data_IF_747993155282
#
_entry.id   IF_747993155282
#
_cell.length_a   1.000
_cell.length_b   1.000
_cell.length_c   1.000
_cell.angle_alpha   90.00
_cell.angle_beta   90.00
_cell.angle_gamma   90.00
#
_symmetry.space_group_name_H-M   'P 1'
#
loop_
_entity.id
_entity.type
_entity.pdbx_description
1 polymer ?
#
# COMPACT_ATOMS: atom_id res chain seq x y z
N UNK A 1 -0.39 -2.82 -16.55
CA UNK A 1 -0.47 -2.91 -15.43
C UNK A 1 0.20 -4.11 -15.21
N UNK A 2 1.91 -4.11 -15.90
CA UNK A 2 2.78 -4.90 -15.20
C UNK A 2 3.35 -4.76 -13.77
N UNK A 3 2.86 -5.53 -12.81
CA UNK A 3 3.09 -5.09 -11.28
C UNK A 3 1.96 -5.48 -10.53
N UNK A 4 0.87 -5.08 -10.86
CA UNK A 4 -0.26 -4.83 -10.05
C UNK A 4 -0.42 -6.75 -9.43
N UNK A 5 -1.30 -7.68 -8.49
CA UNK A 5 -1.52 -8.37 -7.96
C UNK A 5 -2.77 -9.26 -9.12
N UNK A 6 -2.06 -10.06 -9.88
CA UNK A 6 -2.67 -10.82 -10.49
C UNK A 6 -3.85 -12.08 -9.53
N UNK A 7 -4.84 -12.63 -9.86
CA UNK A 7 -5.41 -13.48 -9.25
C UNK A 7 -4.45 -15.07 -9.36
N UNK A 8 -4.67 -15.76 -8.03
CA UNK A 8 -3.40 -16.85 -8.36
C UNK A 8 -4.00 -17.72 -9.31
N UNK A 9 -4.72 -17.99 -9.69
CA UNK A 9 -4.90 -19.06 -11.10
C UNK A 9 -4.77 -18.62 -12.24
N UNK A 10 -4.31 -16.96 -12.80
CA UNK A 10 -4.28 -16.91 -13.95
C UNK A 10 -3.00 -17.73 -14.70
N UNK A 11 -2.76 -18.77 -15.39
CA UNK A 11 -1.81 -19.21 -16.04
C UNK A 11 -1.39 -18.48 -17.39
N UNK A 12 -1.90 -17.21 -17.57
CA UNK A 12 -1.96 -16.38 -18.64
C UNK A 12 -2.45 -15.11 -17.90
N UNK A 13 -1.36 -14.01 -18.32
CA UNK A 13 -1.28 -12.67 -18.15
C UNK A 13 -2.49 -12.07 -17.97
N UNK A 14 -3.69 -11.74 -17.36
CA UNK A 14 -4.84 -11.35 -17.70
C UNK A 14 -4.90 -9.81 -18.33
N UNK A 15 -5.05 -9.64 -19.35
CA UNK A 15 -5.31 -8.11 -19.57
C UNK A 15 -6.56 -7.54 -19.43
N UNK A 16 -6.48 -6.68 -18.76
CA UNK A 16 -8.38 -5.97 -18.76
C UNK A 16 -8.53 -4.60 -19.92
N UNK A 17 -9.38 -4.98 -20.46
CA UNK A 17 -9.71 -4.03 -21.18
C UNK A 17 -11.72 -3.28 -21.19
N UNK A 18 -11.57 -2.16 -21.31
CA UNK A 18 -12.85 -1.72 -21.52
C UNK A 18 -13.15 -1.60 -23.01
N UNK A 19 -14.43 -2.02 -23.51
CA UNK A 19 -15.43 -1.52 -24.02
C UNK A 19 -16.81 -0.72 -23.88
N UNK A 20 -16.69 0.43 -24.64
CA UNK A 20 -18.14 1.40 -24.45
C UNK A 20 -19.51 0.03 -25.27
N UNK A 21 -19.10 -0.08 -26.07
CA UNK A 21 -20.28 -1.16 -26.16
C UNK A 21 -20.01 -2.52 -26.77
N UNK A 22 -21.68 -2.96 -26.99
CA UNK A 22 -21.72 -4.45 -26.48
C UNK A 22 -20.56 -5.46 -27.63
N UNK A 23 -19.83 -5.89 -27.01
CA UNK A 23 -18.31 -6.36 -28.14
C UNK A 23 -19.32 -8.05 -27.81
N UNK A 24 -19.80 -8.89 -28.29
CA UNK A 24 -19.60 -10.23 -28.18
C UNK A 24 -18.09 -11.30 -28.47
N UNK A 25 -17.30 -10.51 -28.82
CA UNK A 25 -16.15 -10.68 -28.78
C UNK A 25 -15.58 -11.17 -27.81
N UNK A 26 -15.26 -11.78 -26.77
CA UNK A 26 -14.28 -12.37 -25.71
C UNK A 26 -13.02 -13.48 -25.77
N UNK A 27 -11.61 -12.58 -26.34
CA UNK A 27 -10.88 -13.32 -26.30
C UNK A 27 -10.14 -14.34 -25.21
N UNK A 28 -9.31 -15.25 -25.23
CA UNK A 28 -9.10 -16.21 -23.86
C UNK A 28 -7.97 -15.16 -23.80
N UNK A 29 -7.98 -15.26 -22.34
CA UNK A 29 -6.84 -14.59 -21.23
C UNK A 29 -7.22 -12.55 -21.23
N UNK A 30 -8.07 -12.76 -21.71
CA UNK A 30 -8.72 -10.89 -21.75
C UNK A 30 -10.46 -11.07 -20.72
N UNK A 31 -9.61 -10.37 -19.88
CA UNK A 31 -10.84 -9.77 -18.75
C UNK A 31 -11.49 -8.46 -19.26
N UNK A 32 -12.78 -8.51 -19.81
CA UNK A 32 -13.75 -7.61 -20.42
C UNK A 32 -14.45 -6.69 -19.00
N UNK A 33 -14.09 -5.70 -19.05
CA UNK A 33 -15.18 -4.74 -18.19
C UNK A 33 -16.11 -3.71 -19.04
N UNK A 34 -17.03 -3.73 -18.77
CA UNK A 34 -17.91 -2.90 -19.70
C UNK A 34 -18.66 -1.33 -19.08
N UNK A 35 -18.42 -0.44 -19.18
CA UNK A 35 -18.71 1.13 -18.57
C UNK A 35 -19.07 1.99 -19.63
N UNK A 36 -21.14 2.11 -19.03
CA UNK A 36 -21.51 2.98 -19.87
C UNK A 36 -22.05 4.53 -19.33
N UNK A 37 -21.05 4.01 -18.11
CA UNK A 37 -21.46 5.81 -17.31
C UNK A 37 -21.09 6.78 -18.01
N UNK A 38 -22.07 7.88 -18.58
CA UNK A 38 -21.40 8.76 -18.55
C UNK A 38 -20.28 9.88 -18.15
N UNK A 39 -19.32 10.01 -18.63
CA UNK A 39 -18.23 10.68 -18.25
C UNK A 39 -16.82 9.59 -18.27
N UNK A 40 -17.17 8.51 -18.12
CA UNK A 40 -15.39 7.80 -18.16
C UNK A 40 -14.91 7.59 -19.09
N UNK A 41 -15.55 8.10 -20.52
CA UNK A 41 -14.60 8.70 -21.50
C UNK A 41 -13.80 9.57 -21.22
N UNK A 42 -13.60 10.41 -20.06
CA UNK A 42 -12.60 11.12 -19.93
C UNK A 42 -11.74 10.69 -18.95
N UNK A 43 -11.84 9.33 -18.34
CA UNK A 43 -10.84 8.88 -17.91
C UNK A 43 -10.28 7.69 -18.99
N UNK A 44 -10.19 7.80 -20.34
CA UNK A 44 -9.75 7.09 -21.66
C UNK A 44 -8.23 7.97 -21.77
N UNK A 45 -7.33 7.93 -22.65
CA UNK A 45 -6.36 8.02 -23.20
C UNK A 45 -5.82 7.52 -24.18
N UNK A 46 -6.20 7.64 -25.62
CA UNK A 46 -5.65 6.64 -26.53
C UNK A 46 -6.25 5.41 -26.54
N UNK A 47 -7.52 4.85 -26.01
CA UNK A 47 -8.05 3.90 -25.89
C UNK A 47 -7.40 3.18 -24.98
N UNK A 48 -6.38 3.47 -23.85
CA UNK A 48 -5.87 3.14 -22.83
C UNK A 48 -6.94 3.68 -21.59
N UNK A 49 -7.15 2.87 -20.48
CA UNK A 49 -7.78 3.36 -19.56
C UNK A 49 -6.84 4.30 -17.96
N UNK A 50 -7.58 4.50 -17.80
CA UNK A 50 -6.64 5.70 -16.41
C UNK A 50 -6.22 4.80 -15.73
N UNK A 51 -5.23 5.04 -14.82
CA UNK A 51 -5.19 4.28 -13.01
C UNK A 51 -6.65 4.16 -12.31
N UNK A 52 -7.16 5.54 -12.52
CA UNK A 52 -8.46 5.50 -11.37
C UNK A 52 -9.48 5.14 -11.94
N UNK A 53 -9.59 4.99 -13.28
CA UNK A 53 -10.80 4.34 -13.72
C UNK A 53 -10.38 2.86 -13.50
N UNK A 54 -9.46 2.19 -13.75
CA UNK A 54 -8.85 0.76 -13.65
C UNK A 54 -8.95 0.53 -12.38
N UNK A 55 -8.83 1.36 -11.10
CA UNK A 55 -9.11 1.01 -10.01
C UNK A 55 -10.57 1.05 -9.37
N UNK A 56 -11.25 1.61 -10.09
CA UNK A 56 -12.52 1.38 -9.74
C UNK A 56 -13.45 0.74 -10.57
N UNK A 57 -13.10 -0.42 -11.58
CA UNK A 57 -13.31 -1.13 -12.30
C UNK A 57 -13.06 -3.08 -11.44
N UNK A 58 -11.89 -2.66 -11.37
CA UNK A 58 -11.47 -3.90 -10.36
C UNK A 58 -11.87 -4.23 -9.11
N UNK A 59 -12.74 -2.75 -8.54
CA UNK A 59 -13.04 -3.03 -7.09
C UNK A 59 -13.94 -3.54 -7.48
N UNK A 60 -14.53 -4.15 -8.48
CA UNK A 60 -15.95 -5.89 -8.25
C UNK A 60 -15.32 -6.94 -8.03
N UNK A 61 -14.46 -7.09 -8.52
CA UNK A 61 -13.72 -8.63 -8.08
C UNK A 61 -12.54 -8.75 -7.02
N UNK A 62 -12.01 -7.31 -6.72
CA UNK A 62 -11.04 -7.90 -5.78
C UNK A 62 -11.76 -7.53 -4.52
N UNK A 63 -10.94 -8.37 -3.22
CA UNK A 63 -11.66 -8.68 -2.20
C UNK A 63 -10.75 -6.73 -1.42
N UNK A 64 -11.67 -6.49 -0.40
CA UNK A 64 -11.34 -5.04 0.10
C UNK A 64 -9.54 -4.76 0.70
N UNK A 65 -8.80 -5.55 1.10
CA UNK A 65 -7.49 -5.97 1.17
C UNK A 65 -6.75 -5.81 -0.07
N UNK A 66 -7.24 -6.90 -1.04
CA UNK A 66 -6.69 -6.44 -2.31
C UNK A 66 -6.43 -5.18 -2.85
N UNK A 67 -7.82 -4.48 -3.02
CA UNK A 67 -8.17 -3.45 -3.75
C UNK A 67 -7.05 -2.20 -2.71
N UNK A 68 -7.27 -2.13 -1.52
CA UNK A 68 -6.14 -1.49 -0.54
C UNK A 68 -5.19 -1.62 -1.10
N UNK A 69 -4.33 -2.45 -1.31
CA UNK A 69 -2.93 -3.01 -1.47
C UNK A 69 -2.80 -2.30 -2.77
N UNK A 70 -3.85 -2.66 -3.91
CA UNK A 70 -3.61 -1.90 -5.38
C UNK A 70 -3.53 -0.35 -4.77
N UNK A 71 -4.79 0.06 -4.55
CA UNK A 71 -4.64 1.54 -4.15
C UNK A 71 -3.09 2.15 -4.08
N UNK A 72 -2.78 1.29 -2.57
CA UNK A 72 -1.17 2.22 -2.22
C UNK A 72 -0.36 2.22 -3.61
N UNK A 73 -0.24 0.75 -4.10
CA UNK A 73 1.05 0.45 -5.43
C UNK A 73 0.44 1.36 -6.29
N UNK A 74 -0.56 2.30 -6.87
CA UNK A 74 -0.62 2.93 -7.58
C UNK A 74 -0.97 4.43 -7.31
N UNK A 75 -0.60 4.62 -5.65
CA UNK A 75 -0.06 5.77 -5.67
C UNK A 75 1.15 5.99 -4.74
N UNK A 76 2.02 5.29 -5.05
CA UNK A 76 3.85 4.68 -4.90
C UNK A 76 4.62 5.84 -5.67
N UNK A 77 5.31 6.41 -5.19
CA UNK A 77 5.72 6.80 -5.81
C UNK A 77 7.10 6.55 -6.43
N UNK A 78 7.41 7.07 -7.77
CA UNK A 78 8.59 6.44 -8.41
C UNK A 78 9.54 7.52 -8.08
N UNK A 79 10.85 6.57 -8.74
CA UNK A 79 12.63 7.19 -8.57
C UNK A 79 12.22 8.69 -8.60
N UNK A 80 11.56 9.24 -9.73
CA UNK A 80 11.84 10.55 -9.93
C UNK A 80 10.63 11.37 -8.29
N UNK A 81 9.97 10.94 -7.91
CA UNK A 81 8.99 10.94 -6.59
C UNK A 81 8.20 12.02 -7.12
N UNK A 82 7.23 11.38 -7.96
CA UNK A 82 6.09 11.72 -8.23
C UNK A 82 5.08 10.67 -8.25
N UNK A 83 3.91 10.21 -7.75
CA UNK A 83 3.10 9.31 -7.90
C UNK A 83 2.98 9.09 -9.41
N UNK A 84 2.02 7.85 -9.83
CA UNK A 84 1.20 7.56 -10.88
C UNK A 84 0.01 7.86 -10.82
N UNK A 85 -0.52 8.11 -9.91
CA UNK A 85 -1.91 8.75 -9.35
C UNK A 85 -2.30 9.12 -8.30
N UNK A 86 -2.63 9.91 -7.79
CA UNK A 86 -2.73 10.46 -6.25
C UNK A 86 -3.96 9.62 -5.87
N UNK A 87 -4.50 9.41 -4.10
CA UNK A 87 -5.53 9.42 -3.48
C UNK A 87 -6.55 10.03 -3.66
N UNK A 88 -6.18 11.57 -4.04
CA UNK A 88 -7.03 12.32 -4.83
C UNK A 88 -7.53 12.21 -6.22
N UNK A 89 -6.62 11.69 -6.92
CA UNK A 89 -7.23 11.83 -8.65
C UNK A 89 -8.38 9.98 -8.67
N UNK A 90 -8.13 9.20 -7.03
CA UNK A 90 -9.04 8.00 -7.48
C UNK A 90 -10.55 8.51 -6.70
N UNK A 91 -10.56 9.17 -5.95
CA UNK A 91 -11.51 10.05 -5.32
C UNK A 91 -12.42 10.25 -6.06
N UNK A 92 -11.80 11.19 -6.99
CA UNK A 92 -12.53 12.26 -7.95
C UNK A 92 -12.93 11.43 -8.98
N UNK A 93 -12.29 10.06 -9.49
CA UNK A 93 -12.94 9.11 -10.46
C UNK A 93 -14.33 8.61 -9.83
N UNK A 94 -14.28 7.97 -8.70
CA UNK A 94 -15.25 6.97 -7.88
C UNK A 94 -16.23 8.26 -7.41
N UNK A 95 -15.74 9.82 -7.09
CA UNK A 95 -17.00 10.31 -7.11
C UNK A 95 -18.31 11.03 -7.69
N UNK A 96 -17.08 11.20 -9.41
CA UNK A 96 -18.03 11.43 -10.47
C UNK A 96 -18.49 10.27 -11.34
N UNK A 97 -18.31 9.10 -11.42
CA UNK A 97 -18.91 8.21 -11.97
C UNK A 97 -19.64 7.25 -10.88
N UNK A 98 -20.98 8.09 -10.13
CA UNK A 98 -21.77 7.79 -9.53
C UNK A 98 -22.81 6.11 -9.78
N UNK A 99 -22.74 6.04 -11.09
CA UNK A 99 -23.46 4.50 -11.25
C UNK A 99 -23.07 3.71 -11.28
N UNK A 100 -21.15 3.85 -11.06
CA UNK A 100 -20.49 2.37 -11.44
C UNK A 100 -20.60 1.34 -10.12
N UNK A 101 -20.76 0.15 -10.61
CA UNK A 101 -20.88 -1.30 -9.11
C UNK A 101 -20.01 -1.30 -8.23
N UNK A 102 -19.33 -1.05 -8.67
CA UNK A 102 -17.35 -0.89 -7.69
C UNK A 102 -17.47 0.22 -7.01
N UNK A 103 -18.23 1.36 -7.15
CA UNK A 103 -18.03 2.38 -6.60
C UNK A 103 -18.23 2.61 -5.20
N UNK A 104 -18.96 2.26 -4.33
CA UNK A 104 -18.87 2.04 -3.02
C UNK A 104 -17.70 1.40 -2.17
N UNK A 105 -17.08 0.17 -2.63
CA UNK A 105 -16.07 -0.57 -2.73
C UNK A 105 -14.96 0.56 -2.58
N UNK A 106 -14.45 1.01 -3.88
CA UNK A 106 -13.64 1.62 -4.43
C UNK A 106 -13.33 2.63 -3.12
N UNK A 107 -14.85 4.08 -2.65
CA UNK A 107 -14.62 4.70 -1.84
C UNK A 107 -14.19 4.27 -0.73
N UNK A 108 -15.07 2.99 -0.13
CA UNK A 108 -14.29 2.77 1.04
C UNK A 108 -12.48 2.60 1.36
N UNK A 109 -12.35 1.89 0.31
CA UNK A 109 -10.89 1.44 -0.08
C UNK A 109 -10.39 2.52 0.35
N UNK A 110 -10.38 3.76 -0.69
CA UNK A 110 -9.86 4.77 -0.58
C UNK A 110 -9.57 5.62 0.94
N UNK A 111 -10.51 5.68 1.50
CA UNK A 111 -10.01 6.03 3.25
C UNK A 111 -9.40 5.49 3.83
N UNK A 112 -8.31 4.32 3.49
CA UNK A 112 -7.46 3.65 3.73
C UNK A 112 -6.38 3.68 3.23
N UNK A 113 -6.21 5.04 1.75
CA UNK A 113 -4.64 5.23 1.11
C UNK A 113 -4.14 6.16 1.88
N UNK A 114 -2.75 6.48 1.88
CA UNK A 114 -1.98 7.17 1.47
C UNK A 114 -1.38 7.56 0.24
N UNK A 115 -0.18 8.60 -0.12
CA UNK A 115 0.45 8.41 -0.98
C UNK A 115 1.99 8.23 -0.87
N UNK A 116 2.90 8.01 -1.68
CA UNK A 116 3.96 7.46 -1.66
C UNK A 116 4.70 6.31 -1.13
N UNK A 117 4.06 5.23 -0.80
CA UNK A 117 4.70 4.30 -0.76
C UNK A 117 6.21 4.11 -1.81
N UNK A 118 7.09 3.44 -1.48
CA UNK A 118 7.99 3.43 -2.17
C UNK A 118 8.25 1.89 -2.45
N UNK A 119 7.82 1.11 -1.71
CA UNK A 119 7.90 -0.26 -2.01
C UNK A 119 6.70 -1.64 -1.51
N UNK A 120 6.19 -2.80 -2.09
CA UNK A 120 5.29 -3.35 -1.62
C UNK A 120 5.64 -4.05 0.04
N UNK A 121 6.37 -4.09 1.01
CA UNK A 121 6.71 -4.54 1.82
C UNK A 121 6.20 -2.80 2.85
N UNK A 122 6.55 -1.74 2.58
CA UNK A 122 5.90 -0.54 3.03
C UNK A 122 4.65 -0.85 3.16
N UNK A 123 3.82 -0.82 1.84
CA UNK A 123 2.56 -0.91 1.58
C UNK A 123 1.76 -1.63 2.86
N UNK A 124 2.41 -2.84 2.79
CA UNK A 124 1.85 -3.80 3.66
C UNK A 124 1.87 -3.55 5.22
N UNK A 125 3.55 -3.04 5.33
CA UNK A 125 3.36 -2.50 6.97
C UNK A 125 2.30 -1.55 7.33
N UNK A 126 2.17 -0.89 6.34
CA UNK A 126 1.37 0.13 6.81
C UNK A 126 -0.40 -0.25 7.05
N UNK A 127 -0.75 -1.26 6.22
CA UNK A 127 -1.82 -2.01 6.45
C UNK A 127 -1.89 -2.53 7.87
N UNK A 128 -1.20 -3.07 8.21
CA UNK A 128 -1.20 -3.71 8.93
C UNK A 128 -1.29 -3.04 10.73
N UNK A 129 -1.05 -1.87 10.03
CA UNK A 129 -0.42 -0.90 11.42
C UNK A 129 -1.61 -0.20 11.19
N UNK A 130 -2.10 0.52 9.97
CA UNK A 130 -2.91 1.67 9.81
C UNK A 130 -4.43 1.09 9.80
N UNK A 131 -5.07 0.00 9.04
CA UNK A 131 -6.52 -0.57 8.77
C UNK A 131 -7.05 -0.83 10.39
N UNK A 132 -8.09 -0.53 10.31
CA UNK A 132 -9.03 -0.79 11.41
C UNK A 132 -9.19 -2.46 11.82
N UNK A 133 -9.25 -2.54 13.35
CA UNK A 133 -9.59 -3.95 13.50
C UNK A 133 -10.61 -4.51 12.71
N UNK A 134 -11.21 -4.22 12.35
CA UNK A 134 -12.61 -5.30 11.17
C UNK A 134 -11.89 -5.41 10.18
N UNK A 135 -10.70 -4.61 10.00
CA UNK A 135 -9.59 -5.23 8.52
C UNK A 135 -8.41 -5.76 8.76
N UNK A 136 -8.20 -6.31 9.95
CA UNK A 136 -7.44 -7.01 10.53
C UNK A 136 -5.83 -6.02 10.96
N UNK A 137 -6.21 -4.95 10.90
CA UNK A 137 -5.05 -4.13 11.42
C UNK A 137 -4.88 -3.60 12.93
N UNK A 138 -3.87 -3.02 13.12
CA UNK A 138 -3.97 -2.50 15.17
C UNK A 138 -4.64 -0.87 14.72
N UNK A 139 -5.46 -0.50 13.70
CA UNK A 139 -5.89 0.62 14.02
C UNK A 139 -5.24 1.86 14.27
N UNK A 140 -3.88 2.13 14.33
CA UNK A 140 -3.22 3.48 14.23
C UNK A 140 -3.28 3.90 13.02
N UNK A 141 -4.32 5.34 13.50
CA UNK A 141 -4.95 6.55 12.45
C UNK A 141 -4.01 7.38 12.36
N UNK A 142 -3.34 7.67 13.48
CA UNK A 142 -2.15 8.81 12.78
C UNK A 142 -0.18 8.26 12.01
N UNK A 143 -1.00 7.10 11.22
CA UNK A 143 0.49 6.81 10.25
C UNK A 143 0.49 7.36 9.25
N UNK A 144 1.33 7.81 8.22
CA UNK A 144 1.74 8.26 6.94
C UNK A 144 3.07 7.71 6.28
N UNK A 145 2.70 7.86 5.09
CA UNK A 145 3.35 7.30 4.35
C UNK A 145 4.61 7.79 3.98
N UNK A 146 5.77 8.11 3.70
CA UNK A 146 7.13 8.42 2.78
C UNK A 146 7.10 10.48 3.19
N UNK A 147 7.01 10.04 4.48
CA UNK A 147 7.25 11.86 4.86
C UNK A 147 8.52 12.36 4.84
N UNK A 148 8.58 13.39 4.57
CA UNK A 148 9.59 14.35 4.25
C UNK A 148 10.02 14.72 5.70
N UNK A 149 10.98 14.47 6.31
CA UNK A 149 11.51 14.95 7.88
C UNK A 149 12.58 16.05 7.58
N UNK A 150 12.08 17.36 7.78
CA UNK A 150 12.91 18.47 7.67
C UNK A 150 13.67 18.95 8.72
N UNK A 151 15.18 18.92 9.44
CA UNK A 151 15.69 18.64 10.26
C UNK A 151 15.30 20.40 10.83
N UNK A 152 15.34 20.95 11.45
CA UNK A 152 15.08 22.20 11.93
C UNK A 152 17.24 23.01 12.31
N UNK A 153 17.73 22.40 12.72
CA UNK A 153 19.08 22.79 13.36
C UNK A 153 20.18 22.17 12.02
N UNK A 154 19.80 21.46 10.88
CA UNK A 154 20.95 20.96 9.98
C UNK A 154 20.17 21.27 8.70
N UNK A 155 18.98 21.73 8.65
CA UNK A 155 18.33 21.71 7.09
C UNK A 155 17.82 20.73 6.73
N UNK A 156 18.43 19.37 6.98
CA UNK A 156 19.04 18.40 5.96
C UNK A 156 17.29 17.51 6.14
N UNK A 157 17.24 17.11 4.95
CA UNK A 157 15.95 16.38 5.06
C UNK A 157 15.70 15.25 4.51
N UNK A 158 15.57 13.88 5.73
CA UNK A 158 14.95 12.59 5.29
C UNK A 158 14.03 12.39 5.24
N UNK A 159 13.62 10.77 4.90
CA UNK A 159 12.66 10.43 4.12
C UNK A 159 12.35 9.18 5.59
N UNK A 160 11.02 9.15 5.90
CA UNK A 160 10.49 8.03 6.72
C UNK A 160 9.73 7.65 5.72
N UNK A 161 9.66 6.22 6.33
CA UNK A 161 8.64 4.93 5.47
C UNK A 161 7.89 4.89 5.79
N UNK A 162 7.75 5.30 6.65
CA UNK A 162 6.07 5.36 7.97
C UNK A 162 6.52 6.35 8.92
N UNK A 163 5.68 7.11 9.51
CA UNK A 163 5.95 8.53 10.08
C UNK A 163 4.51 8.60 11.17
N UNK A 164 4.59 8.63 12.32
CA UNK A 164 3.89 8.89 13.23
C UNK A 164 3.76 10.48 14.27
N UNK A 165 3.24 11.45 13.59
CA UNK A 165 3.45 12.88 13.65
C UNK A 165 3.09 12.95 15.67
N UNK A 166 2.31 12.21 15.81
CA UNK A 166 1.89 12.61 17.49
C UNK A 166 2.96 12.53 18.42
N UNK A 167 3.72 11.20 18.09
CA UNK A 167 5.02 10.99 19.08
C UNK A 167 6.20 11.15 18.28
N UNK A 168 6.77 11.72 16.90
CA UNK A 168 8.03 11.94 16.17
C UNK A 168 8.08 10.54 15.58
N UNK A 169 7.57 9.46 15.51
CA UNK A 169 8.16 7.89 15.56
C UNK A 169 8.60 7.80 13.89
N UNK A 170 9.61 7.58 13.46
CA UNK A 170 10.02 7.18 12.18
C UNK A 170 10.13 5.54 12.42
N UNK A 171 9.46 4.84 11.56
CA UNK A 171 9.19 3.69 11.28
C UNK A 171 9.76 3.11 10.29
N UNK A 172 11.20 2.31 9.95
CA UNK A 172 11.58 2.09 8.40
C UNK A 172 11.44 0.70 8.62
N UNK A 173 11.21 0.40 7.85
CA UNK A 173 11.18 -1.43 6.86
C UNK A 173 12.61 -1.42 6.17
N UNK A 174 13.21 -1.96 7.11
CA UNK A 174 14.78 -2.76 6.93
C UNK A 174 14.74 -4.19 5.99
N UNK A 175 14.93 -4.09 5.24
CA UNK A 175 15.05 -5.69 4.26
C UNK A 175 16.14 -5.79 4.32
N UNK A 176 17.49 -4.75 4.32
CA UNK A 176 18.50 -5.31 3.75
C UNK A 176 19.34 -6.66 4.97
N UNK A 177 19.34 -7.87 4.41
CA UNK A 177 20.18 -8.75 4.69
C UNK A 177 21.64 -8.75 5.19
N UNK A 178 22.33 -8.95 5.55
CA UNK A 178 23.91 -8.53 6.02
C UNK A 178 24.49 -8.66 5.38
N UNK A 179 25.01 -7.65 4.15
CA UNK A 179 25.68 -7.49 3.27
C UNK A 179 25.90 -5.95 2.81
N UNK A 180 25.68 -5.32 3.39
CA UNK A 180 25.42 -3.74 3.66
C UNK A 180 26.79 -2.75 3.92
N UNK A 181 27.94 -1.97 2.83
CA UNK A 181 29.15 -2.17 3.07
C UNK A 181 28.88 -0.52 4.19
N UNK A 182 30.48 -1.08 5.25
CA UNK A 182 30.94 0.00 5.92
C UNK A 182 30.47 1.18 6.08
N UNK A 183 30.10 1.83 4.68
CA UNK A 183 29.64 3.35 4.60
C UNK A 183 28.24 3.37 4.39
N UNK A 184 27.91 2.14 4.11
CA UNK A 184 26.27 2.41 4.65
C UNK A 184 25.57 2.24 5.62
N UNK A 185 26.35 1.41 6.85
CA UNK A 185 26.01 1.86 8.11
C UNK A 185 26.22 3.36 8.83
N UNK A 186 27.76 3.55 8.65
CA UNK A 186 27.93 4.60 8.44
C UNK A 186 27.15 6.43 8.53
N UNK A 187 26.36 6.04 7.42
CA UNK A 187 25.71 7.10 6.91
C UNK A 187 23.70 6.90 7.92
N UNK A 188 23.53 5.56 7.91
CA UNK A 188 22.42 5.57 8.46
C UNK A 188 22.47 5.51 9.94
N UNK A 189 24.05 5.40 10.89
CA UNK A 189 24.38 5.98 12.36
C UNK A 189 23.95 7.21 12.51
N UNK A 190 24.61 8.20 11.18
CA UNK A 190 24.59 9.79 11.12
C UNK A 190 23.07 10.23 10.93
N UNK A 191 22.12 9.53 10.04
CA UNK A 191 20.71 9.66 10.02
C UNK A 191 19.88 9.41 11.51
N UNK A 192 20.20 8.69 11.76
CA UNK A 192 19.94 8.07 13.21
C UNK A 192 20.30 9.23 14.69
N UNK A 193 21.38 9.82 14.33
CA UNK A 193 21.88 10.69 15.44
C UNK A 193 21.21 11.93 15.38
N UNK A 194 21.39 12.26 13.97
CA UNK A 194 20.65 13.90 13.18
C UNK A 194 19.02 13.84 13.69
N UNK A 195 18.21 13.09 13.37
CA UNK A 195 16.97 12.39 13.84
C UNK A 195 16.44 12.58 15.41
N UNK A 196 17.43 11.70 15.88
CA UNK A 196 17.46 11.48 17.40
C UNK A 196 17.31 13.14 18.36
N UNK A 197 18.48 14.13 17.65
CA UNK A 197 19.14 15.74 18.53
C UNK A 197 17.74 15.75 18.04
N UNK A 198 17.10 15.79 16.93
CA UNK A 198 15.54 16.74 16.86
C UNK A 198 13.72 16.13 17.99
N UNK A 199 14.86 14.86 18.41
CA UNK A 199 13.54 14.29 19.60
C UNK A 199 12.43 12.93 18.69
N UNK A 200 12.59 12.49 17.30
CA UNK A 200 12.39 11.82 16.71
C UNK A 200 12.80 10.49 17.37
N UNK A 201 12.25 9.71 17.28
CA UNK A 201 12.50 8.25 17.87
C UNK A 201 12.25 7.50 16.24
N UNK A 202 13.31 6.48 16.00
CA UNK A 202 13.55 5.68 15.24
C UNK A 202 13.49 4.14 15.25
N UNK A 203 12.21 3.65 14.77
CA UNK A 203 11.76 1.95 14.79
C UNK A 203 12.28 0.64 13.41
N UNK A 204 13.34 0.28 13.57
CA UNK A 204 13.53 -0.76 12.20
C UNK A 204 12.85 -1.82 12.88
N UNK A 205 12.48 -2.27 11.16
CA UNK A 205 11.38 -3.46 11.17
C UNK A 205 11.81 -4.35 10.53
N UNK A 206 12.06 -5.29 10.78
CA UNK A 206 12.82 -6.35 10.38
C UNK A 206 11.75 -7.40 9.47
N UNK A 207 11.77 -8.12 8.50
CA UNK A 207 11.15 -8.94 7.70
C UNK A 207 10.34 -9.78 8.68
N UNK A 208 11.28 -10.55 9.27
CA UNK A 208 11.04 -11.58 10.21
C UNK A 208 10.09 -10.72 11.11
N UNK A 209 9.70 -9.92 11.69
CA UNK A 209 8.74 -9.14 12.89
C UNK A 209 7.43 -8.94 11.79
N UNK A 210 7.56 -8.75 10.28
CA UNK A 210 5.60 -9.15 10.18
C UNK A 210 5.28 -10.52 9.31
N UNK A 211 6.63 -11.79 9.06
CA UNK A 211 6.02 -12.44 8.53
C UNK A 211 6.12 -14.10 10.19
N UNK A 212 6.72 -13.70 11.09
CA UNK A 212 6.16 -14.31 12.47
C UNK A 212 5.03 -13.73 13.50
N UNK A 213 4.58 -14.12 13.21
CA UNK A 213 3.02 -13.62 14.60
C UNK A 213 3.20 -13.62 15.73
N UNK A 214 3.84 -13.84 16.62
CA UNK A 214 4.82 -13.30 17.84
C UNK A 214 5.36 -12.51 18.07
N UNK A 215 6.31 -12.37 16.88
CA UNK A 215 7.50 -11.11 16.25
C UNK A 215 6.23 -10.36 15.91
N UNK A 216 5.27 -10.28 15.21
CA UNK A 216 4.65 -8.58 14.75
C UNK A 216 3.91 -8.24 16.25
N UNK A 217 3.37 -9.40 17.04
CA UNK A 217 2.73 -9.10 18.17
C UNK A 217 3.31 -8.51 19.04
N UNK A 218 4.72 -8.72 19.34
CA UNK A 218 5.82 -7.80 20.07
C UNK A 218 5.91 -6.22 19.31
N UNK A 219 6.37 -6.53 17.99
CA UNK A 219 6.51 -4.99 17.26
C UNK A 219 5.15 -4.18 17.57
N UNK A 220 3.65 -4.34 17.31
CA UNK A 220 2.75 -3.90 17.45
C UNK A 220 2.44 -3.33 18.71
N UNK A 221 2.61 -3.64 19.67
CA UNK A 221 2.52 -3.44 21.47
C UNK A 221 3.84 -2.62 21.61
N UNK A 222 5.46 -2.93 21.58
CA UNK A 222 6.10 -1.64 21.30
C UNK A 222 5.70 -0.39 20.48
N UNK A 223 5.32 -0.54 19.21
CA UNK A 223 4.59 0.70 18.60
C UNK A 223 3.21 1.31 19.38
N UNK A 224 2.35 0.54 20.02
CA UNK A 224 1.26 1.07 21.33
C UNK A 224 1.68 1.73 21.93
N UNK A 225 2.35 1.33 22.88
CA UNK A 225 3.69 2.31 23.92
C UNK A 225 3.89 3.28 23.39
N UNK A 226 4.79 3.66 21.94
CA UNK A 226 5.05 4.66 21.84
C UNK A 226 3.74 5.68 21.40
N UNK A 227 3.29 5.29 20.99
CA UNK A 227 2.01 5.85 20.73
C UNK A 227 1.30 6.37 21.64
N UNK A 228 1.19 5.78 22.44
CA UNK A 228 0.45 6.01 23.63
C UNK A 228 -1.61 5.33 23.30
N UNK A 229 -1.35 4.54 22.46
CA UNK A 229 -2.92 4.42 22.13
C UNK A 229 -2.63 2.66 22.24
N UNK A 230 -3.48 2.11 23.34
CA UNK A 230 -3.37 0.99 22.96
C UNK A 230 -4.83 0.22 22.13
N UNK A 231 -3.96 -0.98 21.60
CA UNK A 231 -4.39 -2.21 20.84
C UNK A 231 -6.15 -2.55 21.54
N UNK A 232 -6.73 -2.41 21.01
CA UNK A 232 -8.58 -2.97 21.10
C UNK A 232 -8.60 -3.89 20.58
N UNK A 233 -8.72 -5.29 20.48
CA UNK A 233 -9.28 -5.95 19.35
C UNK A 233 -11.00 -6.14 19.88
N UNK A 234 -11.62 -5.25 19.02
CA UNK A 234 -13.27 -5.49 19.81
C UNK A 234 -14.52 -5.78 18.06
N UNK A 235 -13.60 -6.21 16.86
CA UNK A 235 -14.36 -6.36 15.80
C UNK A 235 -14.66 -8.12 15.63
N UNK A 236 -15.71 -8.42 15.72
CA UNK A 236 -16.06 -9.82 15.31
C UNK A 236 -15.41 -10.82 14.28
N UNK A 237 -14.75 -9.94 13.55
CA UNK A 237 -14.52 -10.58 12.45
C UNK A 237 -12.68 -10.41 12.19
N UNK A 238 -12.46 -9.58 13.30
CA UNK A 238 -11.14 -9.27 13.44
C UNK A 238 -10.19 -10.58 12.73
N UNK A 239 -10.34 -11.87 13.43
CA UNK A 239 -9.11 -12.72 12.86
C UNK A 239 -9.64 -13.18 11.61
N UNK A 240 -10.26 -13.20 11.22
CA UNK A 240 -10.75 -13.87 9.51
C UNK A 240 -10.67 -12.69 8.76
N UNK A 241 -10.50 -11.11 8.85
CA UNK A 241 -9.81 -10.13 8.26
C UNK A 241 -8.47 -10.23 8.48
N UNK A 242 -7.72 -10.52 9.84
CA UNK A 242 -6.58 -10.72 9.88
C UNK A 242 -5.41 -11.47 9.40
N UNK A 243 -6.13 -12.92 9.09
CA UNK A 243 -5.95 -13.81 7.80
C UNK A 243 -5.75 -13.57 6.28
N UNK A 244 -7.42 -12.82 6.07
CA UNK A 244 -6.87 -12.41 4.57
C UNK A 244 -5.60 -11.12 4.35
N UNK A 245 -5.53 -10.20 5.82
CA UNK A 245 -4.00 -9.61 5.12
C UNK A 245 -3.11 -10.89 5.50
N UNK A 246 -2.72 -11.67 6.32
CA UNK A 246 -1.70 -12.45 6.49
C UNK A 246 -1.48 -13.32 4.70
N UNK A 247 -2.50 -13.49 4.18
CA UNK A 247 -2.74 -14.06 3.00
C UNK A 247 -1.97 -13.26 1.85
N UNK A 248 -2.18 -12.05 2.01
CA UNK A 248 -1.98 -11.07 1.35
C UNK A 248 -0.52 -10.59 1.28
N UNK A 249 0.24 -10.68 2.48
CA UNK A 249 1.91 -10.59 2.45
C UNK A 249 2.21 -12.36 1.90
N UNK A 250 1.75 -13.39 2.07
CA UNK A 250 2.29 -14.51 1.99
C UNK A 250 2.51 -14.44 0.37
N UNK A 251 1.20 -14.06 -0.10
CA UNK A 251 1.01 -13.62 -2.07
C UNK A 251 2.66 -12.73 -2.54
N UNK A 252 2.51 -11.40 -1.71
CA UNK A 252 3.38 -10.41 -1.96
C UNK A 252 5.22 -11.30 -1.82
N UNK A 253 5.24 -12.19 -0.93
CA UNK A 253 6.42 -12.54 -0.62
C UNK A 253 6.84 -13.99 -1.41
N UNK A 254 5.84 -14.96 -2.02
CA UNK A 254 6.22 -15.66 -3.18
C UNK A 254 6.55 -14.35 -4.23
N UNK A 255 5.52 -13.36 -4.82
CA UNK A 255 5.84 -13.00 -5.92
C UNK A 255 7.66 -11.53 -5.81
N UNK A 256 8.33 -11.64 -4.94
CA UNK A 256 9.19 -11.05 -4.67
C UNK A 256 10.51 -12.21 -4.85
N UNK A 257 10.34 -13.43 -4.01
CA UNK A 257 11.18 -14.38 -4.47
C UNK A 257 11.03 -15.24 -5.84
N UNK A 258 9.87 -14.98 -6.66
CA UNK A 258 10.00 -15.87 -8.45
C UNK A 258 11.00 -14.66 -9.06
N UNK A 259 10.83 -13.27 -8.59
CA UNK A 259 11.57 -11.87 -9.44
C UNK A 259 13.12 -12.55 -9.14
N UNK A 260 13.61 -12.52 -8.17
CA UNK A 260 14.77 -13.01 -7.41
C UNK A 260 15.83 -14.35 -8.33
N UNK A 261 14.56 -15.44 -8.30
CA UNK A 261 14.73 -16.82 -9.31
C UNK A 261 15.13 -16.48 -10.77
N UNK A 262 14.32 -15.56 -11.55
CA UNK A 262 14.12 -15.12 -12.87
C UNK A 262 15.38 -14.19 -13.24
N UNK A 263 16.34 -14.30 -12.34
CA UNK A 263 17.57 -13.55 -13.06
C UNK A 263 18.83 -14.07 -12.62
#
# INVERSE_FOLDING_TARGET
>A
LRGVIEPENAEIPLEHVIFTDRSLYRPQGITIHTCRIKGAEHYTKKGVCTLPLVFLQVALEYTIHELIYLGLQICSYRENGSPLCSVQDLYACAKKLKGHRGRQKALRAIRYLDNGSRSPMESILYMYLRLPNALGGCAFTDIRLNRKLTLRKSGKTYVADLYVPSCKLDIEYDSHTHHDSPAAYSSDSIRAAHLEQEGYQILSVKPVQLYNLNHFETLAKNISRRIGKRIRIRARKFFESFVALRDLLSKEARRIRSRFIKR
#
